data_IF_126078728626
#
_entry.id   IF_126078728626
#
_cell.length_a   1.000
_cell.length_b   1.000
_cell.length_c   1.000
_cell.angle_alpha   90.00
_cell.angle_beta   90.00
_cell.angle_gamma   90.00
#
_symmetry.space_group_name_H-M   'P 1'
#
loop_
_entity.id
_entity.type
_entity.pdbx_description
1 polymer ?
#
# COMPACT_ATOMS: atom_id res chain seq x y z
N UNK A 1 -4.18 -11.13 11.39
CA UNK A 1 -3.11 -11.47 12.52
C UNK A 1 -1.82 -10.81 12.22
N UNK A 2 -0.91 -10.47 13.90
CA UNK A 2 -0.21 -10.01 12.96
C UNK A 2 1.35 -11.33 13.31
N UNK A 3 2.00 -11.31 12.46
CA UNK A 3 3.02 -12.21 12.65
C UNK A 3 4.65 -11.52 12.83
N UNK A 4 5.56 -12.48 13.77
CA UNK A 4 7.08 -12.19 13.52
C UNK A 4 7.74 -12.01 12.25
N UNK A 5 8.21 -11.36 12.24
CA UNK A 5 9.35 -11.06 11.20
C UNK A 5 10.94 -11.08 11.21
N UNK A 6 11.92 -12.14 10.97
CA UNK A 6 13.15 -12.11 11.73
C UNK A 6 13.69 -11.59 9.94
N UNK A 7 14.41 -10.58 9.93
CA UNK A 7 15.69 -10.29 9.25
C UNK A 7 16.60 -10.79 9.76
N UNK A 8 17.49 -11.40 8.02
CA UNK A 8 18.99 -11.86 8.58
C UNK A 8 19.73 -11.03 7.81
N UNK A 9 21.20 -11.47 8.26
CA UNK A 9 21.87 -11.30 7.45
C UNK A 9 21.85 -9.17 7.30
N UNK A 10 21.67 -8.61 8.31
CA UNK A 10 21.48 -7.09 7.90
C UNK A 10 22.59 -6.75 8.49
N UNK A 11 23.82 -6.03 7.47
CA UNK A 11 24.89 -4.99 7.40
C UNK A 11 25.40 -4.51 8.81
N UNK A 12 26.28 -4.73 9.57
CA UNK A 12 25.91 -3.83 10.80
C UNK A 12 25.97 -2.66 10.40
N UNK A 13 26.54 -1.45 9.71
CA UNK A 13 26.92 -0.53 9.26
C UNK A 13 25.12 -0.17 9.24
N UNK A 14 24.23 -0.53 8.06
CA UNK A 14 22.55 -0.74 8.02
C UNK A 14 22.46 -0.81 9.51
N UNK A 15 22.52 -1.48 10.28
CA UNK A 15 21.63 -1.64 11.82
C UNK A 15 21.82 -0.63 12.67
N UNK A 16 23.59 -0.03 12.79
CA UNK A 16 23.94 1.24 13.52
C UNK A 16 23.22 2.17 13.13
N UNK A 17 23.17 2.56 11.14
CA UNK A 17 22.73 3.87 11.44
C UNK A 17 21.08 4.06 11.53
N UNK A 18 20.46 2.61 11.92
CA UNK A 18 18.93 2.70 11.83
C UNK A 18 18.35 2.72 13.77
N UNK A 19 19.64 2.00 13.93
CA UNK A 19 19.61 2.36 15.89
C UNK A 19 19.55 4.01 15.78
N UNK A 20 20.66 4.60 15.44
CA UNK A 20 20.93 6.15 15.82
C UNK A 20 19.88 6.70 15.25
N UNK A 21 19.05 6.93 14.11
CA UNK A 21 17.65 7.01 13.97
C UNK A 21 16.61 6.63 14.68
N UNK A 22 16.07 5.45 15.33
CA UNK A 22 15.63 4.93 16.23
C UNK A 22 15.74 5.91 17.63
N UNK A 23 16.98 5.95 17.82
CA UNK A 23 17.50 6.75 19.20
C UNK A 23 16.66 8.85 19.03
N UNK A 24 17.17 9.32 17.76
CA UNK A 24 16.95 10.40 17.72
C UNK A 24 15.55 10.60 17.65
N UNK A 25 14.11 9.41 17.44
CA UNK A 25 13.08 9.66 17.76
C UNK A 25 12.76 8.96 19.07
N UNK A 26 13.51 8.57 19.55
CA UNK A 26 13.29 8.80 21.33
C UNK A 26 12.57 6.95 21.19
N UNK A 27 12.24 6.46 19.96
CA UNK A 27 11.53 4.57 19.91
C UNK A 27 12.99 3.70 19.72
N UNK A 28 12.33 2.39 20.35
CA UNK A 28 12.78 1.08 20.35
C UNK A 28 13.50 1.44 18.75
N UNK A 29 14.61 0.16 18.52
CA UNK A 29 15.08 0.13 16.97
C UNK A 29 13.49 -0.82 16.24
N UNK A 30 12.80 -2.06 17.29
CA UNK A 30 12.14 -3.04 16.71
C UNK A 30 10.87 -1.92 16.11
N UNK A 31 10.65 -1.06 17.04
CA UNK A 31 9.48 0.24 16.63
C UNK A 31 9.66 0.70 15.66
N UNK A 32 11.01 1.57 15.57
CA UNK A 32 11.08 2.10 14.37
C UNK A 32 11.41 1.42 12.93
N UNK A 33 11.75 0.07 12.97
CA UNK A 33 11.48 -0.94 11.78
C UNK A 33 10.44 -1.13 11.48
N UNK A 34 9.48 -1.53 12.60
CA UNK A 34 8.26 -2.21 12.46
C UNK A 34 7.59 -0.95 12.08
N UNK A 35 7.48 0.34 12.16
CA UNK A 35 7.01 1.58 11.57
C UNK A 35 8.00 1.67 10.42
N UNK A 36 8.82 1.65 9.62
CA UNK A 36 9.33 1.64 8.71
C UNK A 36 8.53 0.53 7.51
N UNK A 37 8.29 -0.84 7.84
CA UNK A 37 7.75 -1.95 7.07
C UNK A 37 6.50 -1.50 6.65
N UNK A 38 5.60 -1.08 7.96
CA UNK A 38 4.12 -0.56 7.59
C UNK A 38 4.11 0.48 6.39
N UNK A 39 5.29 1.81 6.98
CA UNK A 39 4.95 2.62 5.75
C UNK A 39 5.54 2.28 4.33
N UNK A 40 6.57 1.11 3.94
CA UNK A 40 6.61 0.69 2.69
C UNK A 40 5.42 0.03 2.40
N UNK A 41 5.02 -0.82 3.43
CA UNK A 41 4.09 -1.43 2.69
C UNK A 41 2.58 -0.75 2.68
N UNK A 42 2.32 0.30 3.43
CA UNK A 42 0.89 1.01 3.10
C UNK A 42 1.13 1.52 1.47
N UNK A 43 2.33 2.01 0.87
CA UNK A 43 2.51 2.05 -0.68
C UNK A 43 2.28 0.90 -1.53
N UNK A 44 1.00 1.11 -2.70
CA UNK A 44 0.45 0.02 -3.23
C UNK A 44 1.76 0.32 -4.17
N UNK A 45 2.50 -0.90 -4.95
CA UNK A 45 3.36 -1.32 -6.37
C UNK A 45 2.57 -0.44 -7.10
N UNK A 46 3.33 -0.11 -8.05
CA UNK A 46 2.36 0.09 -9.68
C UNK A 46 1.72 -1.36 -10.12
N UNK A 47 2.28 -2.15 -9.95
CA UNK A 47 2.06 -3.87 -10.32
C UNK A 47 0.66 -3.84 -9.75
N UNK A 48 0.16 -3.91 -8.55
CA UNK A 48 -0.53 -3.78 -7.40
C UNK A 48 -1.73 -2.94 -7.88
N UNK A 49 -1.17 -1.48 -8.46
CA UNK A 49 -2.46 -0.47 -8.81
C UNK A 49 -3.11 -0.74 -9.91
N UNK A 50 -2.42 -1.70 -11.02
CA UNK A 50 -2.82 -2.02 -12.24
C UNK A 50 -3.29 -3.46 -12.14
N UNK A 51 -3.10 -4.46 -11.23
CA UNK A 51 -3.82 -5.78 -11.16
C UNK A 51 -5.66 -5.02 -10.31
N UNK A 52 -5.45 -4.23 -9.26
CA UNK A 52 -6.55 -3.89 -8.72
C UNK A 52 -7.33 -2.91 -9.64
N UNK A 53 -6.99 -2.33 -11.09
CA UNK A 53 -7.38 -1.81 -12.36
C UNK A 53 -7.66 -2.93 -13.02
N UNK A 54 -7.50 -3.67 -13.41
CA UNK A 54 -7.73 -5.01 -13.88
C UNK A 54 -9.30 -5.81 -13.62
N UNK A 55 -9.00 -5.98 -11.99
CA UNK A 55 -9.95 -6.63 -11.07
C UNK A 55 -11.39 -5.41 -11.03
N UNK A 56 -11.28 -4.10 -11.12
CA UNK A 56 -12.59 -3.45 -11.19
C UNK A 56 -13.11 -3.20 -12.63
N UNK A 57 -12.18 -3.45 -13.49
CA UNK A 57 -12.77 -3.56 -14.97
C UNK A 57 -13.50 -4.76 -15.15
N UNK A 58 -13.23 -5.65 -14.64
CA UNK A 58 -14.29 -6.83 -14.52
C UNK A 58 -16.01 -6.82 -13.70
N UNK A 59 -16.42 -5.63 -13.34
CA UNK A 59 -16.98 -5.14 -12.63
C UNK A 59 -17.98 -3.90 -12.84
N UNK A 60 -17.72 -3.24 -13.95
CA UNK A 60 -18.83 -2.44 -14.33
C UNK A 60 -20.08 -2.90 -14.84
N UNK A 61 -21.28 -3.83 -14.13
CA UNK A 61 -22.27 -4.54 -14.78
C UNK A 61 -23.38 -3.36 -15.42
N UNK A 62 -22.77 -2.38 -15.60
CA UNK A 62 -23.35 -1.24 -16.26
C UNK A 62 -22.70 -0.57 -17.60
N UNK A 63 -23.01 -0.34 -18.85
CA UNK A 63 -22.82 0.04 -19.60
C UNK A 63 -22.93 1.42 -19.06
N UNK A 64 -21.24 2.06 -19.56
CA UNK A 64 -21.53 3.78 -19.71
C UNK A 64 -22.58 4.29 -20.88
N UNK A 65 -22.83 3.40 -21.55
CA UNK A 65 -23.96 3.91 -23.04
C UNK A 65 -25.24 3.54 -22.78
N UNK A 66 -25.32 3.02 -21.79
CA UNK A 66 -27.24 2.73 -21.04
C UNK A 66 -27.46 3.64 -20.06
N UNK A 67 -26.27 4.36 -19.65
CA UNK A 67 -26.49 5.27 -18.49
C UNK A 67 -27.04 6.78 -19.09
N UNK A 68 -26.19 7.11 -20.16
CA UNK A 68 -26.17 8.44 -21.30
C UNK A 68 -27.75 8.09 -21.67
N UNK A 69 -27.60 6.91 -22.39
CA UNK A 69 -29.05 6.73 -22.89
C UNK A 69 -30.17 7.26 -22.10
N UNK A 70 -30.53 6.76 -20.60
CA UNK A 70 -31.32 6.57 -19.36
C UNK A 70 -31.39 7.76 -19.25
N UNK A 71 -30.61 8.78 -18.91
CA UNK A 71 -30.28 10.72 -19.18
C UNK A 71 -30.92 11.48 -20.31
N UNK A 72 -30.75 10.90 -21.48
CA UNK A 72 -30.64 11.37 -22.47
C UNK A 72 -32.75 11.02 -22.56
N UNK A 73 -33.19 10.44 -22.36
CA UNK A 73 -34.67 9.95 -22.66
C UNK A 73 -35.25 10.27 -21.38
N UNK A 74 -35.20 10.22 -20.36
CA UNK A 74 -35.53 11.67 -19.36
C UNK A 74 -35.88 12.53 -19.39
N UNK A 75 -35.38 13.17 -20.32
CA UNK A 75 -35.22 14.67 -20.80
C UNK A 75 -36.36 15.06 -21.80
N UNK A 76 -37.49 14.75 -21.62
CA UNK A 76 -38.72 14.60 -23.31
C UNK A 76 -40.10 14.80 -22.39
#
# INVERSE_FOLDING_TARGET
>A
MAGLVQIRDVPDDARQALKARAAARGVSLNEYLRALLVEEASRPTLAEVLERARSRSERSAVSSVDIIRADRDGKR
#
